data_IF_219637064046
#
_entry.id   IF_219637064046
#
_cell.length_a   1.000
_cell.length_b   1.000
_cell.length_c   1.000
_cell.angle_alpha   90.00
_cell.angle_beta   90.00
_cell.angle_gamma   90.00
#
_symmetry.space_group_name_H-M   'P 1'
#
loop_
_entity.id
_entity.type
_entity.pdbx_description
1 polymer ?
#
# COMPACT_ATOMS: atom_id res chain seq x y z
N UNK A 1 44.98 33.88 62.80
CA UNK A 1 46.02 33.59 61.32
C UNK A 1 44.99 31.64 61.18
N UNK A 2 44.29 31.56 60.15
CA UNK A 2 43.92 29.96 59.58
C UNK A 2 42.39 30.37 60.10
N UNK A 3 41.50 30.63 59.21
CA UNK A 3 40.38 30.25 59.02
C UNK A 3 40.18 29.22 58.24
N UNK A 4 38.70 28.08 58.82
CA UNK A 4 38.84 26.90 58.38
C UNK A 4 37.10 26.80 57.26
N UNK A 5 37.02 26.93 56.49
CA UNK A 5 36.00 26.84 55.34
C UNK A 5 35.55 25.49 55.47
N UNK A 6 34.69 24.09 56.02
CA UNK A 6 33.83 23.38 55.67
C UNK A 6 32.96 23.94 54.73
N UNK A 7 33.12 23.30 53.27
CA UNK A 7 32.20 23.44 52.42
C UNK A 7 32.21 22.17 51.55
N UNK A 8 31.60 21.47 51.87
CA UNK A 8 31.06 19.91 51.18
C UNK A 8 29.92 19.36 51.55
N UNK A 9 29.52 18.67 50.78
CA UNK A 9 29.27 18.29 49.38
C UNK A 9 27.85 17.44 49.39
N UNK A 10 27.23 18.02 49.05
CA UNK A 10 25.67 17.85 48.37
C UNK A 10 24.62 17.45 47.84
N UNK A 11 25.39 18.12 46.69
CA UNK A 11 24.74 18.05 45.81
C UNK A 11 25.05 17.79 44.40
N UNK A 12 25.20 16.57 44.15
CA UNK A 12 26.03 16.01 42.89
C UNK A 12 25.90 14.57 42.68
N UNK A 13 24.27 14.22 43.12
CA UNK A 13 23.98 12.73 42.82
C UNK A 13 21.99 12.54 42.33
N UNK A 14 22.40 13.53 41.43
CA UNK A 14 20.80 13.79 40.86
C UNK A 14 20.73 14.15 39.01
N UNK A 15 22.27 14.19 38.98
CA UNK A 15 22.61 14.14 36.98
C UNK A 15 22.56 12.79 36.90
N UNK A 16 22.68 11.61 37.28
CA UNK A 16 22.96 10.14 36.47
C UNK A 16 21.69 9.85 36.44
N UNK A 17 20.67 9.59 36.85
CA UNK A 17 18.76 8.81 36.42
C UNK A 17 18.47 9.67 34.77
N UNK A 18 19.02 10.13 34.22
CA UNK A 18 18.16 10.80 33.32
C UNK A 18 18.38 10.40 31.68
N UNK A 19 19.11 9.05 31.42
CA UNK A 19 19.18 8.66 30.11
C UNK A 19 18.37 7.38 30.20
N UNK A 20 17.58 7.01 31.19
CA UNK A 20 17.41 5.86 30.85
C UNK A 20 15.70 5.90 30.72
N UNK A 21 15.46 7.23 30.92
CA UNK A 21 13.91 7.44 30.64
C UNK A 21 13.29 7.86 29.20
N UNK A 22 14.39 8.20 28.35
CA UNK A 22 14.31 8.69 26.71
C UNK A 22 14.24 7.19 26.27
N UNK A 23 14.81 6.37 26.51
CA UNK A 23 15.05 4.60 25.32
C UNK A 23 13.27 3.99 25.67
N UNK A 24 12.90 4.57 26.75
CA UNK A 24 11.94 3.60 26.90
C UNK A 24 10.66 4.33 26.22
N UNK A 25 10.81 5.35 26.43
CA UNK A 25 9.70 6.32 25.66
C UNK A 25 9.70 6.01 23.92
N UNK A 26 11.42 5.83 23.58
CA UNK A 26 10.92 6.11 22.27
C UNK A 26 10.52 4.78 21.69
N UNK A 27 10.78 3.68 22.38
CA UNK A 27 10.54 2.29 22.11
C UNK A 27 9.00 1.77 22.68
N UNK A 28 8.04 2.62 22.88
CA UNK A 28 6.53 2.48 23.40
C UNK A 28 6.06 3.13 22.17
N UNK A 29 6.74 4.26 21.31
CA UNK A 29 5.96 5.37 20.78
C UNK A 29 6.24 4.72 19.61
N UNK A 30 6.87 3.71 18.96
CA UNK A 30 7.07 2.75 18.05
C UNK A 30 6.00 1.58 18.06
N UNK A 31 5.36 1.56 18.75
CA UNK A 31 4.79 0.56 18.94
C UNK A 31 3.29 1.29 18.81
N UNK A 32 3.47 1.85 18.52
CA UNK A 32 1.40 2.98 18.13
C UNK A 32 1.22 3.65 16.78
N UNK A 33 0.95 3.44 16.50
CA UNK A 33 0.49 3.79 15.01
C UNK A 33 0.65 5.54 14.63
N UNK A 34 0.74 5.99 16.14
CA UNK A 34 1.03 7.58 15.84
C UNK A 34 2.35 7.65 15.66
N UNK A 35 2.86 7.01 16.78
CA UNK A 35 4.90 6.95 16.73
C UNK A 35 5.06 6.35 15.49
N UNK A 36 4.43 5.85 14.86
CA UNK A 36 5.12 5.59 13.14
C UNK A 36 4.77 5.97 12.39
N UNK A 37 3.58 6.70 12.37
CA UNK A 37 3.20 7.87 11.43
C UNK A 37 4.06 9.40 11.75
N UNK A 38 4.67 9.63 12.93
CA UNK A 38 4.74 11.20 13.52
C UNK A 38 5.61 11.77 12.45
N UNK A 39 5.42 13.19 11.70
CA UNK A 39 6.23 13.87 11.05
C UNK A 39 5.86 13.36 9.75
N UNK A 40 4.80 12.06 9.19
CA UNK A 40 4.48 11.70 8.34
C UNK A 40 3.42 12.53 7.61
N UNK A 41 3.24 12.40 6.10
CA UNK A 41 1.71 13.43 5.64
C UNK A 41 0.85 12.97 5.67
N UNK A 42 -0.24 13.08 6.16
CA UNK A 42 -1.58 12.38 6.87
C UNK A 42 -2.27 12.23 5.52
N UNK A 43 -2.86 11.55 4.32
CA UNK A 43 -4.06 11.87 4.16
C UNK A 43 -5.62 10.82 4.66
N UNK A 44 -6.46 12.28 5.29
CA UNK A 44 -6.92 11.12 6.10
C UNK A 44 -8.09 11.16 5.04
N UNK A 45 -8.94 10.38 5.12
CA UNK A 45 -10.42 9.88 4.08
C UNK A 45 -10.67 8.61 4.48
N UNK A 46 -11.52 7.98 3.98
CA UNK A 46 -11.80 6.57 3.42
C UNK A 46 -11.07 5.60 3.74
N UNK A 47 -10.16 5.42 3.54
CA UNK A 47 -8.92 4.53 3.89
C UNK A 47 -7.84 5.59 4.71
N UNK A 48 -7.72 5.74 5.23
CA UNK A 48 -6.49 6.82 5.90
C UNK A 48 -4.76 5.64 5.47
N UNK A 49 -4.21 7.18 4.64
CA UNK A 49 -2.75 7.02 3.86
C UNK A 49 -1.82 7.64 5.36
N UNK A 50 -0.96 7.05 4.90
CA UNK A 50 0.11 8.29 5.69
C UNK A 50 1.47 8.13 4.61
N UNK A 51 1.90 9.35 4.17
CA UNK A 51 3.08 9.90 2.74
C UNK A 51 4.64 9.66 3.67
N UNK A 52 5.53 8.90 3.60
CA UNK A 52 6.79 9.17 3.96
C UNK A 52 7.84 9.54 2.48
N UNK A 53 7.91 10.70 2.93
CA UNK A 53 8.75 11.40 1.83
C UNK A 53 10.06 10.98 1.67
N UNK A 54 10.89 10.84 2.77
CA UNK A 54 12.06 10.53 2.98
C UNK A 54 12.38 8.79 2.59
N UNK A 55 11.25 8.00 3.02
CA UNK A 55 11.35 6.85 2.55
C UNK A 55 10.63 6.07 1.01
N UNK A 56 10.03 7.31 0.20
CA UNK A 56 9.03 7.04 -0.64
C UNK A 56 7.92 5.77 -0.32
N UNK A 57 7.23 6.23 0.94
CA UNK A 57 6.50 4.82 1.04
C UNK A 57 5.11 5.12 1.34
N UNK A 58 4.12 4.86 1.04
CA UNK A 58 3.01 5.05 1.57
C UNK A 58 2.36 3.99 2.31
N UNK A 59 2.17 4.56 3.34
CA UNK A 59 1.42 3.50 4.72
C UNK A 59 0.08 3.73 4.32
N UNK A 60 -0.94 2.38 4.77
CA UNK A 60 -1.88 2.86 4.80
C UNK A 60 -2.63 2.09 6.14
N UNK A 61 -3.64 2.68 6.63
CA UNK A 61 -4.38 2.13 8.18
C UNK A 61 -5.92 1.19 7.52
N UNK A 62 -5.73 0.36 7.64
CA UNK A 62 -6.70 -1.01 8.06
C UNK A 62 -7.38 -1.21 9.45
N UNK A 63 -8.89 -0.67 9.14
CA UNK A 63 -9.75 -0.14 10.34
C UNK A 63 -11.15 -1.46 10.15
N UNK A 64 -11.24 -1.54 8.68
CA UNK A 64 -12.57 -2.37 8.21
C UNK A 64 -12.18 -3.80 7.91
N UNK A 65 -12.49 -4.40 9.03
CA UNK A 65 -12.05 -6.03 8.85
C UNK A 65 -13.52 -7.09 8.14
N UNK A 66 -13.62 -7.84 7.21
CA UNK A 66 -14.67 -8.15 6.86
C UNK A 66 -15.81 -7.41 6.23
N UNK A 67 -15.51 -6.26 5.90
CA UNK A 67 -16.10 -5.32 5.11
C UNK A 67 -15.98 -5.03 3.80
N UNK A 68 -17.08 -5.81 2.91
CA UNK A 68 -16.39 -5.40 1.32
C UNK A 68 -16.26 -3.99 0.91
N UNK A 69 -15.94 -3.80 -0.07
CA UNK A 69 -15.03 -3.09 -0.31
C UNK A 69 -14.88 -2.86 -1.93
N UNK A 70 -15.50 -1.76 -3.13
CA UNK A 70 -15.40 -2.20 -4.72
C UNK A 70 -13.43 -1.06 -4.40
N UNK A 71 -12.41 -2.18 -5.51
CA UNK A 71 -11.45 -1.96 -5.53
C UNK A 71 -11.26 -1.66 -7.37
N UNK A 72 -11.36 -0.83 -7.56
CA UNK A 72 -11.45 -0.04 -9.12
C UNK A 72 -9.95 0.11 -9.65
N UNK A 73 -9.68 0.01 -10.72
CA UNK A 73 -8.09 -0.35 -11.33
C UNK A 73 -8.54 0.29 -12.80
N UNK A 74 -7.47 1.70 -13.31
CA UNK A 74 -8.13 2.36 -14.23
C UNK A 74 -6.63 2.52 -15.02
N UNK A 75 -6.31 2.52 -15.95
CA UNK A 75 -5.24 3.72 -17.06
C UNK A 75 -5.37 4.96 -17.17
N UNK A 76 -5.07 5.66 -16.22
CA UNK A 76 -5.20 7.30 -15.90
C UNK A 76 -4.18 8.19 -17.43
N UNK A 77 -3.59 7.74 -17.99
CA UNK A 77 -2.26 7.50 -18.59
C UNK A 77 -1.57 6.62 -19.06
N UNK A 78 -0.51 6.47 -20.22
CA UNK A 78 0.03 5.66 -20.79
C UNK A 78 0.84 5.84 -21.98
N UNK A 79 1.07 4.81 -23.09
CA UNK A 79 1.32 5.07 -24.70
C UNK A 79 0.10 5.55 -25.01
N UNK A 80 -1.18 5.13 -24.67
CA UNK A 80 -2.51 5.69 -25.32
C UNK A 80 -2.21 5.30 -26.82
N UNK A 81 -2.19 3.96 -26.96
CA UNK A 81 -1.84 3.14 -28.43
C UNK A 81 -3.28 2.35 -28.47
N UNK A 82 -4.75 2.62 -29.48
CA UNK A 82 -5.88 2.00 -29.55
C UNK A 82 -5.48 0.66 -30.30
N UNK A 83 -4.56 0.12 -31.10
CA UNK A 83 -4.20 -1.00 -31.65
C UNK A 83 -3.60 -1.90 -31.01
N UNK A 84 -2.40 -1.39 -29.48
CA UNK A 84 -2.53 -2.45 -28.63
C UNK A 84 -3.82 -2.69 -27.70
N UNK A 85 -4.72 -1.44 -27.75
CA UNK A 85 -5.64 -1.75 -26.33
C UNK A 85 -5.59 -1.05 -25.28
N UNK A 86 -4.48 -0.22 -25.19
CA UNK A 86 -3.81 0.59 -24.11
C UNK A 86 -4.20 1.91 -24.12
N UNK A 87 -5.40 2.19 -24.10
CA UNK A 87 -5.86 3.44 -24.05
C UNK A 87 -5.86 4.60 -22.88
N UNK A 88 -5.71 5.82 -22.93
CA UNK A 88 -5.98 6.62 -21.55
C UNK A 88 -7.45 6.86 -21.02
N UNK A 89 -7.35 6.77 -20.10
CA UNK A 89 -8.67 6.83 -19.32
C UNK A 89 -9.46 5.10 -19.31
N UNK A 90 -8.78 4.18 -19.74
CA UNK A 90 -9.44 2.90 -19.56
C UNK A 90 -9.40 2.26 -18.39
N UNK A 91 -10.93 2.00 -18.11
CA UNK A 91 -11.12 1.22 -16.48
C UNK A 91 -10.46 -0.49 -17.11
N UNK A 92 -10.01 -0.74 -15.82
CA UNK A 92 -9.35 -1.71 -15.81
C UNK A 92 -10.35 -2.66 -14.84
N UNK A 93 -9.86 -3.93 -14.16
CA UNK A 93 -10.53 -4.71 -13.68
C UNK A 93 -11.20 -3.89 -12.31
N UNK A 94 -12.72 -4.70 -11.91
CA UNK A 94 -13.59 -4.59 -10.77
C UNK A 94 -13.45 -5.80 -10.13
N UNK A 95 -12.79 -5.53 -8.63
CA UNK A 95 -13.11 -6.49 -7.65
C UNK A 95 -14.02 -5.83 -6.45
N UNK A 96 -14.43 -6.64 -6.22
CA UNK A 96 -15.19 -6.44 -4.63
C UNK A 96 -14.28 -7.07 -3.52
N UNK A 97 -13.90 -6.54 -2.19
CA UNK A 97 -12.99 -7.25 -1.77
C UNK A 97 -13.41 -7.09 -0.19
N UNK A 98 -12.34 -7.83 0.77
CA UNK A 98 -12.52 -7.32 1.95
C UNK A 98 -11.05 -7.68 2.69
N UNK A 99 -10.88 -7.25 3.47
CA UNK A 99 -9.59 -7.31 4.54
C UNK A 99 -9.82 -8.43 5.89
N UNK A 100 -9.25 -9.53 5.42
CA UNK A 100 -8.94 -10.82 6.60
C UNK A 100 -7.77 -10.69 7.32
N UNK A 101 -7.57 -10.61 8.59
CA UNK A 101 -6.00 -10.76 9.88
C UNK A 101 -6.39 -11.97 9.83
N UNK A 102 -4.65 -12.06 9.56
CA UNK A 102 -4.30 -13.29 10.17
C UNK A 102 -3.10 -13.57 10.20
N UNK A 103 -2.92 -13.44 11.93
CA UNK A 103 -1.57 -13.51 12.58
C UNK A 103 -0.66 -12.27 12.45
N UNK A 104 0.49 -11.98 11.42
CA UNK A 104 0.81 -11.06 11.78
C UNK A 104 0.52 -10.26 10.35
N UNK A 105 -0.88 -11.16 9.49
CA UNK A 105 -0.58 -10.24 8.33
C UNK A 105 -1.89 -9.82 7.77
N UNK A 106 -2.07 -9.00 6.89
CA UNK A 106 -4.25 -8.85 6.39
C UNK A 106 -3.82 -9.08 4.88
N UNK A 107 -4.79 -9.67 4.70
CA UNK A 107 -4.88 -9.99 3.42
C UNK A 107 -6.38 -9.53 2.72
N UNK A 108 -6.01 -9.08 1.40
CA UNK A 108 -6.66 -9.22 0.54
C UNK A 108 -7.28 -9.82 0.15
N UNK A 109 -8.89 -10.09 -0.06
CA UNK A 109 -9.42 -11.50 -0.36
C UNK A 109 -10.70 -11.09 -1.09
N UNK A 110 -10.54 -11.47 -2.50
CA UNK A 110 -11.76 -11.54 -3.09
C UNK A 110 -12.39 -12.90 -2.96
N UNK A 111 -14.17 -12.57 -2.41
CA UNK A 111 -14.80 -13.72 -3.00
C UNK A 111 -15.73 -13.91 -3.95
N UNK A 112 -16.19 -15.02 -4.02
CA UNK A 112 -16.73 -15.75 -5.44
C UNK A 112 -18.15 -15.46 -5.46
N UNK A 113 -18.33 -14.43 -5.98
CA UNK A 113 -20.24 -14.22 -6.08
C UNK A 113 -20.22 -14.87 -7.75
N UNK A 114 -19.85 -15.66 -8.49
CA UNK A 114 -19.96 -16.78 -9.64
C UNK A 114 -20.52 -17.78 -8.66
N UNK A 115 -20.60 -18.02 -7.96
CA UNK A 115 -21.36 -19.06 -6.72
C UNK A 115 -22.48 -18.40 -5.37
N UNK A 116 -23.16 -18.39 -5.50
CA UNK A 116 -23.70 -17.59 -3.84
C UNK A 116 -25.06 -19.12 -3.86
N UNK A 117 -25.40 -18.74 -2.72
CA UNK A 117 -26.75 -19.44 -2.11
C UNK A 117 -27.59 -18.10 -2.14
N UNK A 118 -28.99 -18.81 -2.77
CA UNK A 118 -29.61 -17.34 -2.74
C UNK A 118 -30.81 -17.88 -1.65
N UNK A 119 -30.42 -18.68 -0.62
CA UNK A 119 -31.65 -18.99 0.81
C UNK A 119 -30.56 -18.11 1.95
N UNK A 120 -31.86 -17.86 2.92
CA UNK A 120 -31.33 -17.48 4.19
C UNK A 120 -30.98 -18.57 5.30
N UNK A 121 -30.61 -19.94 4.47
CA UNK A 121 -30.22 -21.00 5.48
C UNK A 121 -28.75 -20.46 6.00
N UNK A 122 -28.50 -20.49 7.12
CA UNK A 122 -26.62 -20.46 7.45
C UNK A 122 -25.78 -21.88 7.10
N UNK A 123 -26.33 -23.04 6.93
CA UNK A 123 -25.85 -23.97 6.64
C UNK A 123 -25.24 -23.89 5.71
N UNK A 124 -26.45 -23.88 4.43
CA UNK A 124 -26.44 -23.84 3.33
C UNK A 124 -25.63 -22.59 2.69
N UNK A 125 -25.92 -20.96 2.93
CA UNK A 125 -24.72 -20.38 2.66
C UNK A 125 -23.19 -20.89 3.23
N UNK A 126 -23.09 -21.06 4.13
CA UNK A 126 -21.71 -21.76 4.28
C UNK A 126 -20.95 -23.00 3.40
N UNK A 127 -22.01 -24.05 3.77
CA UNK A 127 -21.41 -24.74 2.18
C UNK A 127 -21.41 -24.33 0.96
N UNK A 128 -21.98 -23.40 0.81
CA UNK A 128 -21.48 -22.73 -0.85
C UNK A 128 -20.17 -21.88 -0.46
N UNK A 129 -20.05 -21.13 0.50
CA UNK A 129 -18.92 -20.24 0.23
C UNK A 129 -17.59 -21.38 0.77
N UNK A 130 -17.84 -22.82 1.56
CA UNK A 130 -16.57 -23.25 1.76
C UNK A 130 -16.59 -24.43 0.25
N UNK A 131 -17.68 -24.65 -0.48
CA UNK A 131 -17.75 -25.23 -1.59
C UNK A 131 -16.42 -24.41 -3.28
N UNK A 132 -16.74 -23.16 -2.90
CA UNK A 132 -16.14 -22.30 -3.87
C UNK A 132 -14.90 -21.25 -3.50
N UNK A 133 -13.79 -21.62 -4.31
CA UNK A 133 -12.69 -20.70 -3.87
C UNK A 133 -12.36 -19.32 -3.84
N UNK A 134 -12.08 -18.98 -2.78
CA UNK A 134 -11.83 -17.78 -2.90
C UNK A 134 -10.28 -17.51 -3.37
N UNK A 135 -10.16 -15.92 -3.45
CA UNK A 135 -8.56 -15.15 -4.12
C UNK A 135 -8.07 -14.41 -3.21
N UNK A 136 -7.06 -14.42 -2.54
CA UNK A 136 -6.15 -13.84 -2.01
C UNK A 136 -5.22 -13.25 -3.24
N UNK A 137 -5.93 -11.62 -3.40
CA UNK A 137 -5.01 -10.83 -4.01
C UNK A 137 -4.22 -10.04 -3.76
N UNK A 138 -3.92 -9.97 -2.43
CA UNK A 138 -3.12 -9.60 -1.82
C UNK A 138 -2.26 -9.36 0.07
N UNK A 139 -0.86 -9.99 0.19
CA UNK A 139 -0.52 -10.10 1.56
C UNK A 139 -0.19 -8.76 2.33
N UNK A 140 -0.42 -7.92 3.01
CA UNK A 140 0.12 -7.36 3.61
C UNK A 140 0.93 -7.81 5.24
N UNK A 141 2.31 -6.92 5.41
CA UNK A 141 2.72 -7.58 6.75
C UNK A 141 2.21 -6.51 7.46
N UNK A 142 1.84 -6.76 9.04
CA UNK A 142 1.38 -5.43 10.09
C UNK A 142 2.51 -4.78 10.78
N UNK A 143 2.66 -3.62 10.52
CA UNK A 143 3.97 -3.21 11.06
C UNK A 143 3.92 -2.62 12.26
N UNK A 144 2.44 -1.80 12.65
CA UNK A 144 1.77 -1.77 13.89
C UNK A 144 0.04 -2.20 13.87
N UNK A 145 -0.39 -2.83 15.23
CA UNK A 145 -1.41 -3.05 15.59
C UNK A 145 -2.26 -1.95 16.83
N UNK A 146 -3.05 -1.66 16.79
CA UNK A 146 -3.76 -0.69 17.52
C UNK A 146 -5.10 -0.47 17.61
N UNK A 147 -5.54 -0.81 18.31
CA UNK A 147 -7.23 -0.60 19.04
C UNK A 147 -8.23 -1.37 17.58
N UNK A 148 -7.65 -2.33 17.41
CA UNK A 148 -8.39 -3.18 16.18
C UNK A 148 -8.15 -2.41 14.45
N UNK A 149 -7.05 -1.60 14.88
CA UNK A 149 -6.68 -1.12 13.48
C UNK A 149 -5.36 -1.00 13.46
N UNK A 150 -5.02 -1.63 12.26
CA UNK A 150 -3.45 -1.65 12.13
C UNK A 150 -3.00 -0.88 10.78
N UNK A 151 -1.84 -0.52 10.84
CA UNK A 151 -1.18 0.12 9.67
C UNK A 151 0.10 -0.70 8.79
N UNK A 152 0.05 -0.78 7.88
CA UNK A 152 0.51 -1.45 6.67
C UNK A 152 1.14 -0.34 5.81
N UNK A 153 2.67 -0.84 5.33
CA UNK A 153 3.82 -0.71 4.02
C UNK A 153 2.69 -1.24 2.77
N UNK A 154 2.21 -0.43 2.14
CA UNK A 154 1.00 -0.67 0.95
C UNK A 154 1.90 -0.05 -0.42
N UNK A 155 3.25 -0.14 0.07
CA UNK A 155 3.58 0.83 -1.71
C UNK A 155 3.69 -0.32 -2.48
N UNK A 156 4.22 -1.80 -2.49
CA UNK A 156 4.70 -2.17 -3.15
C UNK A 156 3.41 -2.84 -3.45
N UNK A 157 2.25 -2.65 -2.66
CA UNK A 157 0.69 -3.14 -3.27
C UNK A 157 0.42 -2.23 -4.34
N UNK A 158 0.36 -0.81 -4.84
CA UNK A 158 0.23 0.10 -5.18
C UNK A 158 1.12 0.50 -6.46
N UNK A 159 2.44 -0.62 -6.25
CA UNK A 159 3.39 -0.40 -7.65
C UNK A 159 3.34 -1.27 -8.26
N UNK A 160 2.16 -2.45 -8.15
CA UNK A 160 1.94 -3.54 -9.26
C UNK A 160 1.26 -3.15 -10.49
N UNK A 161 1.51 -3.57 -11.98
CA UNK A 161 0.71 -4.03 -12.83
C UNK A 161 -0.43 -4.45 -12.86
N UNK A 162 -1.75 -4.06 -12.02
CA UNK A 162 -2.69 -4.63 -11.73
C UNK A 162 -3.45 -4.37 -13.29
N UNK A 163 -3.33 -3.10 -14.10
CA UNK A 163 -3.99 -2.90 -15.05
C UNK A 163 -3.92 -3.70 -15.93
N UNK A 164 -2.83 -4.80 -16.17
CA UNK A 164 -2.03 -5.85 -16.95
C UNK A 164 -1.60 -5.34 -18.30
N UNK A 165 -0.51 -4.44 -18.10
CA UNK A 165 0.10 -3.48 -18.82
C UNK A 165 0.99 -4.70 -19.34
N UNK A 166 1.54 -5.66 -19.03
CA UNK A 166 2.72 -6.68 -19.31
C UNK A 166 1.99 -7.31 -20.16
N UNK A 167 1.04 -8.31 -19.88
CA UNK A 167 0.08 -8.96 -20.31
C UNK A 167 0.04 -8.54 -22.04
N UNK A 168 -0.95 -7.12 -21.63
CA UNK A 168 -1.45 -6.69 -22.81
C UNK A 168 -0.22 -6.53 -23.89
N UNK A 169 1.21 -6.17 -23.76
CA UNK A 169 2.56 -5.60 -24.28
C UNK A 169 2.82 -7.25 -25.01
N UNK A 170 2.92 -8.00 -24.51
CA UNK A 170 3.38 -9.65 -24.68
C UNK A 170 1.64 -10.00 -25.70
N UNK A 171 1.00 -9.83 -25.58
CA UNK A 171 -0.38 -10.61 -26.10
C UNK A 171 -0.48 -10.00 -27.94
N UNK A 172 0.15 -8.70 -27.77
CA UNK A 172 -0.20 -7.40 -28.81
C UNK A 172 0.97 -7.76 -29.71
N UNK A 173 2.14 -8.77 -29.22
CA UNK A 173 3.69 -8.97 -30.10
C UNK A 173 4.53 -7.84 -29.91
N UNK A 174 3.98 -6.80 -29.00
CA UNK A 174 4.99 -5.81 -28.49
C UNK A 174 6.20 -5.94 -27.80
N UNK A 175 6.75 -7.22 -27.75
CA UNK A 175 7.65 -7.70 -26.68
C UNK A 175 7.61 -8.10 -25.40
N UNK A 176 8.58 -8.21 -25.01
CA UNK A 176 8.67 -8.88 -23.21
C UNK A 176 8.73 -7.95 -22.16
N UNK A 177 8.04 -7.61 -21.86
CA UNK A 177 8.67 -6.12 -20.91
C UNK A 177 8.15 -6.69 -19.36
N UNK A 178 9.23 -6.14 -18.37
CA UNK A 178 8.72 -6.35 -17.00
C UNK A 178 9.23 -5.32 -16.36
N UNK A 179 8.18 -5.13 -15.34
CA UNK A 179 8.19 -3.78 -14.41
C UNK A 179 9.29 -3.42 -13.91
N UNK A 180 9.89 -2.12 -13.82
CA UNK A 180 11.25 -1.31 -13.44
C UNK A 180 10.72 -0.74 -11.99
N UNK A 181 10.94 -1.54 -11.09
CA UNK A 181 10.42 -1.10 -9.35
C UNK A 181 11.29 0.21 -9.41
N UNK A 182 12.84 0.54 -10.43
CA UNK A 182 12.83 1.60 -9.53
C UNK A 182 13.18 2.97 -10.09
N UNK A 183 12.37 2.61 -11.49
CA UNK A 183 12.03 3.85 -11.70
C UNK A 183 10.46 3.63 -12.03
N UNK A 184 9.86 3.40 -10.84
CA UNK A 184 8.35 3.59 -10.40
C UNK A 184 7.95 4.05 -8.92
N UNK A 185 7.20 4.50 -8.94
CA UNK A 185 6.82 5.53 -7.55
C UNK A 185 5.27 6.06 -8.10
N UNK A 186 5.11 6.38 -6.56
CA UNK A 186 3.71 6.59 -5.83
C UNK A 186 3.45 7.90 -6.32
N UNK A 187 2.51 8.69 -7.13
CA UNK A 187 2.36 9.66 -7.85
C UNK A 187 1.22 10.26 -6.69
N UNK A 188 2.23 11.23 -6.41
CA UNK A 188 1.23 11.75 -4.67
C UNK A 188 0.44 12.82 -4.96
N UNK A 189 0.58 14.11 -6.45
CA UNK A 189 -0.15 14.72 -6.89
C UNK A 189 -1.68 14.65 -6.88
N UNK A 190 -2.31 13.06 -7.53
CA UNK A 190 -3.23 13.12 -7.33
C UNK A 190 -3.64 11.34 -6.93
N UNK A 191 -2.74 11.27 -5.94
CA UNK A 191 -3.10 10.41 -5.00
C UNK A 191 -4.04 11.00 -3.99
N UNK A 192 -5.42 10.48 -3.69
CA UNK A 192 -6.16 11.63 -2.45
C UNK A 192 -7.36 10.94 -1.91
N UNK A 193 -7.82 11.40 -0.57
CA UNK A 193 -8.26 10.39 0.23
C UNK A 193 -9.58 11.37 0.45
N UNK A 194 -10.69 10.46 0.64
CA UNK A 194 -12.37 11.27 0.44
C UNK A 194 -12.76 10.58 1.21
N UNK A 195 -13.92 11.29 1.89
CA UNK A 195 -14.66 10.49 2.75
C UNK A 195 -15.70 8.96 2.39
N UNK A 196 -15.69 9.14 0.85
CA UNK A 196 -16.46 7.83 0.77
C UNK A 196 -15.35 6.89 -0.23
N UNK A 197 -14.57 7.37 -0.90
CA UNK A 197 -13.01 6.77 -1.78
C UNK A 197 -11.78 6.86 -1.51
N UNK A 198 -10.86 6.17 -1.70
CA UNK A 198 -9.47 6.81 -1.80
C UNK A 198 -8.80 6.29 -2.91
N UNK A 199 -8.53 7.40 -3.33
CA UNK A 199 -7.38 6.97 -4.79
C UNK A 199 -6.00 6.97 -4.83
N UNK A 200 -5.32 6.26 -5.29
CA UNK A 200 -3.70 6.22 -5.26
C UNK A 200 -3.17 6.04 -6.83
N UNK A 201 -2.52 6.87 -6.97
CA UNK A 201 -1.59 6.90 -8.25
C UNK A 201 -0.55 6.53 -8.41
N UNK A 202 -0.01 5.50 -9.26
CA UNK A 202 1.26 5.16 -9.07
C UNK A 202 1.79 5.93 -10.73
N UNK A 203 2.90 5.60 -10.93
CA UNK A 203 4.07 6.34 -12.34
C UNK A 203 4.73 4.56 -12.04
N UNK A 204 4.30 3.75 -12.97
CA UNK A 204 4.94 2.52 -13.50
C UNK A 204 5.66 2.92 -14.37
N UNK A 205 6.53 2.34 -14.55
CA UNK A 205 8.05 1.97 -15.62
C UNK A 205 8.30 0.51 -16.37
N UNK A 206 7.81 0.18 -17.05
CA UNK A 206 8.22 -0.87 -17.74
C UNK A 206 9.61 -1.10 -18.92
N UNK A 207 10.06 -2.25 -18.51
CA UNK A 207 11.63 -2.31 -19.38
C UNK A 207 11.50 -3.63 -20.33
N UNK A 208 11.89 -3.40 -21.52
CA UNK A 208 12.17 -4.37 -22.17
C UNK A 208 13.37 -3.87 -23.52
N UNK A 209 13.89 -5.41 -24.04
CA UNK A 209 15.26 -5.22 -24.89
C UNK A 209 14.82 -5.38 -26.51
N UNK A 210 13.72 -5.77 -26.51
CA UNK A 210 13.08 -5.65 -27.75
C UNK A 210 11.75 -5.07 -27.64
N UNK A 211 11.66 -4.11 -27.62
CA UNK A 211 10.31 -3.45 -27.92
C UNK A 211 9.60 -3.90 -29.30
N UNK A 212 8.38 -3.60 -29.65
CA UNK A 212 7.98 -4.11 -30.63
C UNK A 212 7.61 -3.05 -31.48
N UNK A 213 6.89 -2.74 -32.73
CA UNK A 213 7.07 -1.77 -33.70
C UNK A 213 5.81 -0.34 -33.47
N UNK A 214 4.54 -0.81 -32.81
CA UNK A 214 3.81 -0.04 -32.47
C UNK A 214 4.06 1.32 -31.11
N UNK A 215 5.39 0.38 -30.29
CA UNK A 215 5.86 0.67 -29.33
C UNK A 215 7.00 1.75 -29.13
N UNK A 216 7.92 1.08 -30.54
CA UNK A 216 9.17 2.22 -30.77
C UNK A 216 8.50 3.48 -31.87
N UNK A 217 7.31 3.12 -32.72
CA UNK A 217 6.75 4.25 -33.23
C UNK A 217 5.41 5.46 -32.12
N UNK A 218 5.41 5.32 -30.88
CA UNK A 218 4.78 5.99 -30.49
C UNK A 218 5.53 6.69 -29.09
N UNK A 219 6.43 5.50 -28.25
CA UNK A 219 6.93 6.21 -27.75
C UNK A 219 8.88 6.35 -27.43
N UNK A 220 9.30 7.92 -26.87
CA UNK A 220 10.16 8.75 -27.09
C UNK A 220 11.53 7.38 -27.19
N UNK A 221 11.62 6.84 -26.05
CA UNK A 221 12.71 5.47 -25.74
C UNK A 221 11.89 3.95 -25.36
N UNK A 222 11.76 3.34 -26.65
CA UNK A 222 10.82 2.21 -26.64
C UNK A 222 11.15 1.03 -25.60
N UNK A 223 12.56 0.79 -24.82
CA UNK A 223 12.81 -0.25 -24.10
C UNK A 223 12.67 0.40 -22.64
N UNK A 224 11.78 1.97 -22.35
CA UNK A 224 11.53 2.42 -21.46
C UNK A 224 9.80 2.74 -21.71
N UNK A 225 9.11 2.23 -21.09
CA UNK A 225 7.57 2.45 -21.11
C UNK A 225 7.10 3.54 -20.05
N UNK A 226 6.18 4.53 -19.72
CA UNK A 226 5.61 4.73 -18.40
C UNK A 226 4.31 5.31 -19.12
#
# INVERSE_FOLDING_TARGET
MKTTKRLTLLTLFAFFLLPFVASAQERSQSKTIRGRTEGLQKLDGFMPLYWDAEGGKLLMEISRFSTELLYQVSLPTGIGSNPIGLDRGQLGNTHVVFFERVGPKVLMVEPNYRFRAITNDAAERRAVEESFARSVLYGFKVEVAEEGRVLVDATAFFLRDEHGVIDRLRDTEQGRFSLDESRSAIYLPRTKNFPKNTEVEATLTFAADQPGALVRDTAPTAQSLT
#
